data_IF_262571340010
#
_entry.id   IF_262571340010
#
_cell.length_a   1.000
_cell.length_b   1.000
_cell.length_c   1.000
_cell.angle_alpha   90.00
_cell.angle_beta   90.00
_cell.angle_gamma   90.00
#
_symmetry.space_group_name_H-M   'P 1'
#
loop_
_entity.id
_entity.type
_entity.pdbx_description
1 polymer ?
#
# COMPACT_ATOMS: atom_id res chain seq x y z
N UNK A 1 44.72 -26.03 -59.70
CA UNK A 1 46.38 -25.54 -58.87
C UNK A 1 46.19 -25.80 -57.93
N UNK A 2 47.33 -26.61 -57.49
CA UNK A 2 48.22 -27.51 -55.98
C UNK A 2 48.40 -26.51 -55.20
N UNK A 3 48.61 -27.14 -53.81
CA UNK A 3 49.41 -26.98 -52.61
C UNK A 3 48.74 -27.53 -51.15
N UNK A 4 48.22 -28.19 -50.59
CA UNK A 4 49.22 -28.70 -49.50
C UNK A 4 49.23 -27.71 -48.19
N UNK A 5 49.28 -28.19 -46.90
CA UNK A 5 49.90 -28.96 -46.55
C UNK A 5 49.66 -28.26 -44.90
N UNK A 6 48.52 -29.74 -44.17
CA UNK A 6 49.36 -30.66 -43.32
C UNK A 6 50.05 -30.40 -42.14
N UNK A 7 49.83 -31.19 -40.80
CA UNK A 7 50.42 -31.54 -39.47
C UNK A 7 49.42 -31.17 -38.19
N UNK A 8 49.74 -31.94 -37.34
CA UNK A 8 49.74 -33.14 -36.83
C UNK A 8 48.86 -32.93 -35.19
N UNK A 9 48.16 -34.63 -34.92
CA UNK A 9 48.01 -35.52 -34.15
C UNK A 9 48.63 -35.24 -32.71
N UNK A 10 48.33 -36.01 -31.97
CA UNK A 10 48.62 -36.77 -30.93
C UNK A 10 47.67 -36.97 -29.87
N UNK A 11 46.48 -38.10 -29.39
CA UNK A 11 46.71 -39.18 -28.43
C UNK A 11 45.58 -39.08 -27.46
N UNK A 12 45.25 -39.51 -26.68
CA UNK A 12 44.96 -41.58 -26.29
C UNK A 12 44.10 -41.81 -25.37
N UNK A 13 42.99 -42.44 -26.69
CA UNK A 13 42.75 -44.14 -26.57
C UNK A 13 42.78 -45.30 -24.91
N UNK A 14 41.05 -45.32 -24.59
CA UNK A 14 41.35 -46.88 -24.35
C UNK A 14 41.39 -47.42 -22.77
N UNK A 15 40.62 -47.76 -21.90
CA UNK A 15 39.44 -48.53 -22.13
C UNK A 15 39.04 -49.52 -20.64
N UNK A 16 37.80 -50.00 -20.77
CA UNK A 16 37.20 -51.03 -20.75
C UNK A 16 37.14 -52.06 -18.75
N UNK A 17 36.45 -52.13 -18.13
CA UNK A 17 36.78 -53.07 -17.43
C UNK A 17 34.86 -53.29 -16.86
N UNK A 18 34.19 -54.52 -17.61
CA UNK A 18 33.17 -55.17 -16.57
C UNK A 18 33.06 -56.12 -16.46
N UNK A 19 32.55 -56.54 -15.08
CA UNK A 19 32.37 -57.89 -14.04
C UNK A 19 31.87 -57.58 -12.40
N UNK A 20 30.80 -57.72 -12.25
CA UNK A 20 30.02 -58.85 -11.70
C UNK A 20 30.24 -59.02 -10.27
N UNK A 21 29.21 -58.63 -9.68
CA UNK A 21 29.14 -59.84 -8.80
C UNK A 21 28.11 -59.32 -7.73
N UNK A 22 26.64 -60.63 -7.50
CA UNK A 22 25.43 -59.95 -6.67
C UNK A 22 25.94 -60.84 -5.44
N UNK A 23 25.28 -59.46 -4.22
CA UNK A 23 25.19 -60.45 -3.07
C UNK A 23 23.56 -59.91 -2.34
N UNK A 24 22.62 -60.61 -2.46
CA UNK A 24 21.57 -60.51 -1.55
C UNK A 24 21.58 -60.64 -0.70
N UNK A 25 21.62 -59.36 0.59
CA UNK A 25 21.08 -59.47 2.36
C UNK A 25 19.92 -58.92 2.65
N UNK A 26 18.70 -58.83 2.86
CA UNK A 26 18.16 -58.28 3.16
C UNK A 26 18.24 -57.96 5.06
N UNK A 27 18.18 -56.69 5.34
CA UNK A 27 18.38 -56.31 6.70
C UNK A 27 16.86 -55.09 7.30
N UNK A 28 15.95 -55.67 7.60
CA UNK A 28 14.84 -54.43 8.26
C UNK A 28 15.59 -53.24 9.21
N UNK A 29 15.10 -52.07 8.52
CA UNK A 29 14.75 -50.94 9.47
C UNK A 29 15.25 -49.74 8.89
N UNK A 30 14.21 -48.66 9.05
CA UNK A 30 14.17 -47.36 8.92
C UNK A 30 13.47 -46.21 7.59
N UNK A 31 12.50 -46.28 8.04
CA UNK A 31 11.48 -45.49 7.01
C UNK A 31 11.96 -43.94 7.93
N UNK A 32 12.79 -43.27 6.92
CA UNK A 32 13.17 -41.80 7.31
C UNK A 32 12.05 -40.93 6.64
N UNK A 33 11.42 -40.74 8.00
CA UNK A 33 10.05 -39.99 7.44
C UNK A 33 10.96 -38.45 6.99
N UNK A 34 10.82 -37.60 5.95
CA UNK A 34 11.35 -36.16 5.39
C UNK A 34 10.46 -35.18 6.46
N UNK A 35 11.01 -34.56 7.40
CA UNK A 35 10.21 -33.99 7.77
C UNK A 35 10.02 -32.87 7.26
N UNK A 36 8.53 -32.95 6.32
CA UNK A 36 8.28 -31.87 6.23
C UNK A 36 8.58 -29.89 7.04
N UNK A 37 9.41 -29.40 6.27
CA UNK A 37 9.78 -28.35 6.63
C UNK A 37 7.95 -27.30 6.47
N UNK A 38 7.26 -27.61 7.98
CA UNK A 38 6.31 -26.43 7.90
C UNK A 38 6.83 -25.29 8.12
N UNK A 39 6.95 -24.47 7.08
CA UNK A 39 6.83 -22.97 6.67
C UNK A 39 5.65 -22.68 7.70
N UNK A 40 5.82 -21.83 8.50
CA UNK A 40 4.61 -21.25 9.47
C UNK A 40 3.65 -20.68 8.28
N UNK A 41 3.00 -20.72 8.23
CA UNK A 41 1.66 -19.93 7.26
C UNK A 41 1.71 -18.91 8.50
N UNK A 42 1.95 -17.82 8.12
CA UNK A 42 1.39 -16.45 8.74
C UNK A 42 0.22 -16.82 9.05
N UNK A 43 -0.30 -16.73 10.86
CA UNK A 43 -1.94 -17.13 10.84
C UNK A 43 -2.24 -15.63 11.00
N UNK A 44 -3.13 -15.06 10.04
CA UNK A 44 -3.49 -14.42 9.46
C UNK A 44 -3.68 -13.26 11.06
N UNK A 45 -3.15 -12.33 11.70
CA UNK A 45 -3.15 -12.12 12.98
C UNK A 45 -4.60 -11.35 14.01
N UNK A 46 -5.28 -12.28 14.50
CA UNK A 46 -6.38 -12.53 15.22
C UNK A 46 -6.55 -11.43 15.70
N UNK A 47 -7.62 -10.93 15.27
CA UNK A 47 -8.18 -9.72 16.14
C UNK A 47 -8.75 -8.21 15.49
N UNK A 48 -9.10 -6.99 16.01
CA UNK A 48 -9.59 -5.91 15.33
C UNK A 48 -8.58 -5.19 14.45
N UNK A 49 -8.61 -4.37 13.24
CA UNK A 49 -7.64 -3.95 12.37
C UNK A 49 -8.12 -2.38 12.75
N UNK A 50 -6.95 -1.91 13.27
CA UNK A 50 -6.96 -0.43 13.23
C UNK A 50 -6.39 0.69 12.06
N UNK A 51 -7.08 1.71 11.89
CA UNK A 51 -6.28 2.42 10.75
C UNK A 51 -6.44 3.51 10.96
N UNK A 52 -5.36 4.35 10.41
CA UNK A 52 -4.80 5.60 10.17
C UNK A 52 -4.31 5.72 8.95
N UNK A 53 -5.22 6.93 8.47
CA UNK A 53 -4.99 6.91 7.32
C UNK A 53 -5.80 8.79 6.41
N UNK A 54 -5.06 9.34 5.83
CA UNK A 54 -5.00 10.55 5.39
C UNK A 54 -6.64 10.65 4.68
N UNK A 55 -6.96 11.89 4.16
CA UNK A 55 -8.28 11.74 3.53
C UNK A 55 -8.16 10.76 2.15
N UNK A 56 -7.41 10.04 1.47
CA UNK A 56 -7.34 9.09 0.07
C UNK A 56 -8.22 7.80 1.57
N UNK A 57 -7.56 7.63 2.72
CA UNK A 57 -8.72 6.83 3.26
C UNK A 57 -9.79 7.38 3.69
N UNK A 58 -10.00 8.19 4.24
CA UNK A 58 -11.22 8.63 4.77
C UNK A 58 -12.32 8.77 3.68
N UNK A 59 -11.90 9.26 2.64
CA UNK A 59 -12.05 9.54 1.27
C UNK A 59 -14.18 10.14 1.45
N UNK A 60 -14.21 11.35 2.32
CA UNK A 60 -15.29 11.41 3.24
C UNK A 60 -16.21 12.25 1.60
N UNK A 61 -16.85 12.63 2.11
CA UNK A 61 -18.28 13.65 1.22
C UNK A 61 -17.54 15.40 1.56
N UNK A 62 -17.69 15.47 0.31
CA UNK A 62 -16.75 16.50 0.81
C UNK A 62 -17.81 18.03 0.61
N UNK A 63 -19.06 17.73 0.76
CA UNK A 63 -19.53 18.78 1.36
C UNK A 63 -19.92 18.39 2.96
N UNK A 64 -20.29 16.98 3.56
CA UNK A 64 -20.06 16.21 4.84
C UNK A 64 -18.94 17.61 5.05
N UNK A 65 -18.02 17.42 4.61
CA UNK A 65 -16.29 17.45 4.78
C UNK A 65 -16.20 19.33 5.58
N UNK A 66 -16.97 19.91 4.67
CA UNK A 66 -17.07 21.41 5.01
C UNK A 66 -18.24 22.04 5.37
N UNK A 67 -18.73 21.36 6.10
CA UNK A 67 -19.89 21.37 6.56
C UNK A 67 -21.43 22.26 5.81
N UNK A 68 -21.20 22.00 4.74
CA UNK A 68 -21.88 22.69 3.56
C UNK A 68 -23.20 21.22 3.33
N UNK A 69 -23.13 20.23 4.15
CA UNK A 69 -24.23 19.46 3.68
C UNK A 69 -24.08 18.49 5.12
N UNK A 70 -25.42 18.40 5.98
CA UNK A 70 -25.37 18.20 7.27
C UNK A 70 -26.44 16.80 7.44
N UNK A 71 -25.09 15.82 7.70
CA UNK A 71 -26.01 14.52 8.21
C UNK A 71 -24.93 13.89 8.84
N UNK A 72 -25.89 13.62 10.56
CA UNK A 72 -25.81 13.83 11.90
C UNK A 72 -25.05 11.86 11.67
N UNK A 73 -25.44 11.22 10.63
CA UNK A 73 -24.94 9.55 10.97
C UNK A 73 -23.87 9.53 9.84
N UNK A 74 -23.17 10.72 9.16
CA UNK A 74 -21.82 10.46 8.09
C UNK A 74 -20.80 9.86 9.64
N UNK A 75 -19.95 8.94 9.10
CA UNK A 75 -19.43 8.14 9.95
C UNK A 75 -17.78 8.83 10.32
N UNK A 76 -17.49 9.25 11.89
CA UNK A 76 -16.86 9.96 12.46
C UNK A 76 -16.19 9.04 13.48
N UNK A 77 -14.47 9.59 13.06
CA UNK A 77 -13.87 9.12 14.20
C UNK A 77 -12.92 10.57 14.66
N UNK A 78 -12.91 10.80 16.07
CA UNK A 78 -12.33 11.87 16.86
C UNK A 78 -12.43 13.36 15.77
N UNK A 79 -13.68 13.73 15.75
CA UNK A 79 -13.82 14.83 14.67
C UNK A 79 -13.86 14.79 13.23
N UNK A 80 -13.16 13.81 12.55
CA UNK A 80 -12.91 13.28 11.19
C UNK A 80 -13.86 12.48 10.27
N UNK A 81 -14.21 12.91 9.50
CA UNK A 81 -15.73 12.10 8.60
C UNK A 81 -14.89 10.99 7.54
N UNK A 82 -15.72 10.31 7.86
CA UNK A 82 -15.01 9.07 7.06
C UNK A 82 -16.40 8.77 5.58
N UNK A 83 -16.22 8.22 4.73
CA UNK A 83 -17.01 7.77 3.86
C UNK A 83 -17.59 6.21 4.53
N UNK A 84 -19.13 5.98 4.42
CA UNK A 84 -19.68 4.49 4.65
C UNK A 84 -18.91 3.57 3.56
N UNK A 85 -18.71 4.31 3.00
CA UNK A 85 -18.15 3.18 1.67
C UNK A 85 -16.25 3.17 1.14
N UNK A 86 -15.65 3.75 1.95
CA UNK A 86 -14.00 4.12 2.53
C UNK A 86 -13.35 2.48 2.57
N UNK A 87 -12.09 2.39 1.59
CA UNK A 87 -11.91 1.11 2.01
C UNK A 87 -10.94 0.27 3.14
N UNK A 88 -11.17 1.06 4.24
CA UNK A 88 -11.09 -0.10 5.60
C UNK A 88 -13.22 -0.32 5.81
N UNK A 89 -13.93 0.15 5.39
CA UNK A 89 -15.20 -0.32 5.56
C UNK A 89 -15.67 -1.16 4.33
N UNK A 90 -14.67 -1.29 3.47
CA UNK A 90 -15.45 -2.17 2.31
C UNK A 90 -14.12 -3.78 2.90
N UNK A 91 -12.93 -3.87 3.61
CA UNK A 91 -11.90 -4.54 4.09
C UNK A 91 -13.18 -5.03 5.27
N UNK A 92 -13.64 -4.69 6.17
CA UNK A 92 -14.52 -5.02 7.54
C UNK A 92 -15.79 -5.67 6.72
N UNK A 93 -16.23 -5.41 5.74
CA UNK A 93 -17.65 -6.08 5.00
C UNK A 93 -16.87 -7.24 4.37
N UNK A 94 -15.86 -7.33 3.82
CA UNK A 94 -15.55 -8.60 2.90
C UNK A 94 -14.93 -9.55 4.02
N UNK A 95 -14.89 -9.20 5.08
CA UNK A 95 -13.87 -10.31 5.66
C UNK A 95 -14.52 -10.39 7.06
N UNK A 96 -15.39 -9.83 7.65
CA UNK A 96 -16.11 -9.84 8.84
C UNK A 96 -14.90 -9.01 9.85
N UNK A 97 -13.89 -8.59 9.87
CA UNK A 97 -13.64 -8.26 10.68
C UNK A 97 -13.53 -6.86 11.31
N UNK A 98 -13.60 -6.60 12.33
CA UNK A 98 -13.85 -5.55 13.02
C UNK A 98 -13.07 -4.58 13.25
N UNK A 99 -13.05 -3.21 12.58
CA UNK A 99 -12.16 -2.17 12.02
C UNK A 99 -12.68 -0.59 12.73
N UNK A 100 -11.37 -0.36 13.34
CA UNK A 100 -11.53 0.89 14.07
C UNK A 100 -10.99 2.08 13.06
N UNK A 101 -11.38 2.40 12.14
CA UNK A 101 -10.80 3.85 11.29
C UNK A 101 -11.13 5.15 11.86
N UNK A 102 -9.29 5.45 12.09
CA UNK A 102 -9.21 6.55 12.55
C UNK A 102 -8.45 7.60 11.76
N UNK A 103 -8.96 7.43 10.02
CA UNK A 103 -8.27 8.03 9.33
C UNK A 103 -9.10 9.27 8.84
N UNK A 104 -8.59 10.40 8.85
CA UNK A 104 -8.78 12.17 8.44
C UNK A 104 -8.27 12.58 8.16
N UNK A 105 -8.95 13.66 7.17
CA UNK A 105 -9.00 14.71 6.15
C UNK A 105 -7.69 15.62 6.52
N UNK A 106 -6.80 15.54 5.22
CA UNK A 106 -5.21 16.34 5.57
C UNK A 106 -4.34 16.03 6.60
N UNK A 107 -4.80 14.61 6.94
CA UNK A 107 -3.52 14.00 7.80
C UNK A 107 -2.27 13.77 7.49
N UNK A 108 -0.89 14.84 7.90
CA UNK A 108 -0.11 14.29 8.04
C UNK A 108 0.73 13.06 8.57
N UNK A 109 2.07 12.71 8.37
CA UNK A 109 2.81 11.55 9.07
C UNK A 109 2.93 11.94 10.58
N UNK A 110 3.50 13.37 10.80
CA UNK A 110 3.49 13.50 12.05
C UNK A 110 2.19 14.04 12.73
N UNK A 111 1.09 13.91 12.25
CA UNK A 111 -0.38 14.56 12.88
C UNK A 111 -0.74 12.93 13.68
N UNK A 112 -0.56 11.85 12.73
CA UNK A 112 -0.90 10.79 12.92
C UNK A 112 -0.34 10.14 14.42
N UNK A 113 1.20 10.18 14.65
CA UNK A 113 1.48 10.01 16.18
C UNK A 113 0.20 10.65 17.12
N UNK A 114 -0.17 11.56 17.05
CA UNK A 114 -1.06 12.13 18.23
C UNK A 114 -2.42 11.07 17.96
N UNK A 115 -3.01 11.09 16.89
CA UNK A 115 -3.74 9.83 16.71
C UNK A 115 -4.04 8.59 17.25
N UNK A 116 -2.48 7.86 17.20
CA UNK A 116 -1.98 6.74 17.74
C UNK A 116 -2.44 7.04 18.72
N UNK A 117 -1.23 7.66 20.19
CA UNK A 117 -1.78 8.01 21.28
C UNK A 117 -3.73 8.05 21.62
N UNK A 118 -3.85 9.21 20.76
CA UNK A 118 -5.94 9.14 21.24
C UNK A 118 -6.95 7.76 21.03
N UNK A 119 -5.78 6.68 20.13
CA UNK A 119 -6.52 5.74 19.97
C UNK A 119 -6.31 4.74 20.75
N UNK A 120 -4.95 4.58 21.41
CA UNK A 120 -4.61 4.01 22.42
C UNK A 120 -5.34 3.92 24.06
N UNK A 121 -5.62 6.12 23.94
CA UNK A 121 -6.28 6.21 25.00
C UNK A 121 -7.63 5.40 25.16
N UNK A 122 -8.18 5.31 24.20
CA UNK A 122 -9.80 5.35 24.37
C UNK A 122 -9.74 3.69 23.70
N UNK A 123 -8.24 2.84 24.07
CA UNK A 123 -8.65 1.20 23.92
C UNK A 123 -8.91 0.74 22.35
N UNK A 124 -8.81 1.58 21.13
CA UNK A 124 -9.18 1.19 20.07
C UNK A 124 -7.58 0.54 19.88
N UNK A 125 -6.50 1.23 19.81
CA UNK A 125 -5.51 0.16 20.27
C UNK A 125 -5.07 -0.22 21.28
N UNK A 126 -5.50 -1.31 21.33
CA UNK A 126 -4.85 -2.51 22.39
C UNK A 126 -4.36 -3.93 22.29
N UNK A 127 -3.87 -4.71 23.10
CA UNK A 127 -2.74 -5.96 23.08
C UNK A 127 -3.50 -6.79 22.34
N UNK A 128 -5.13 -6.89 21.86
CA UNK A 128 -5.38 -7.93 21.25
C UNK A 128 -5.75 -7.05 19.87
N UNK A 129 -5.23 -5.79 19.14
CA UNK A 129 -5.00 -5.71 18.20
C UNK A 129 -4.23 -6.41 17.12
N UNK A 130 -5.21 -6.91 15.81
CA UNK A 130 -4.45 -7.85 15.20
C UNK A 130 -4.12 -7.10 13.84
N UNK A 131 -4.43 -6.28 13.34
CA UNK A 131 -3.48 -5.37 12.38
C UNK A 131 -3.38 -3.69 12.52
N UNK A 132 -2.43 -3.21 12.26
CA UNK A 132 -2.55 -1.53 12.24
C UNK A 132 -2.17 -1.26 10.87
N UNK A 133 -2.93 -0.38 10.20
CA UNK A 133 -2.71 0.11 8.81
C UNK A 133 -1.97 1.57 9.02
N UNK A 134 -0.88 2.02 8.19
CA UNK A 134 -0.72 3.35 8.17
C UNK A 134 -0.49 3.88 6.70
N UNK A 135 -1.34 4.55 6.24
CA UNK A 135 -1.95 5.10 4.88
C UNK A 135 -2.19 6.43 4.69
N UNK A 136 -0.50 7.07 5.13
CA UNK A 136 -0.78 8.58 5.48
C UNK A 136 0.69 8.76 4.42
N UNK A 137 0.76 10.15 3.76
CA UNK A 137 2.22 10.24 3.34
C UNK A 137 1.97 11.45 2.77
N UNK A 138 0.96 11.40 1.10
CA UNK A 138 0.49 12.70 0.18
C UNK A 138 0.97 14.41 0.97
N UNK A 139 0.20 14.41 2.11
CA UNK A 139 -0.03 15.55 2.32
C UNK A 139 1.48 16.27 3.49
N UNK A 140 2.38 15.58 3.60
CA UNK A 140 3.94 15.81 3.91
C UNK A 140 4.82 16.92 2.78
N UNK A 141 4.12 16.03 1.91
CA UNK A 141 4.71 16.96 0.21
C UNK A 141 4.07 18.25 -0.02
N UNK A 142 3.31 18.50 0.86
CA UNK A 142 2.09 19.79 0.45
C UNK A 142 2.20 20.65 1.61
N UNK A 143 1.10 21.85 1.57
CA UNK A 143 0.91 22.76 2.58
C UNK A 143 0.69 22.35 4.05
N UNK A 144 0.60 21.22 4.00
CA UNK A 144 0.46 20.45 5.60
C UNK A 144 1.07 19.96 6.38
N UNK A 145 2.46 19.17 5.51
CA UNK A 145 3.37 19.10 5.95
C UNK A 145 4.47 20.58 6.49
N UNK A 146 3.90 21.63 5.89
CA UNK A 146 4.59 22.80 6.55
C UNK A 146 3.72 23.63 7.51
N UNK A 147 2.72 23.58 7.33
CA UNK A 147 1.96 24.10 8.60
C UNK A 147 1.66 23.51 9.67
N UNK A 148 1.03 22.01 9.85
CA UNK A 148 1.43 21.30 11.03
C UNK A 148 2.55 20.67 11.56
N UNK A 149 3.40 20.29 10.16
CA UNK A 149 5.06 19.22 11.33
C UNK A 149 6.13 20.26 10.54
N UNK A 150 5.75 21.61 10.54
CA UNK A 150 6.69 22.52 10.44
C UNK A 150 7.91 22.08 9.35
N UNK A 151 7.37 21.28 8.09
CA UNK A 151 8.86 20.74 7.26
C UNK A 151 9.10 21.67 6.22
N UNK A 152 10.11 21.88 5.18
CA UNK A 152 9.92 22.35 4.29
C UNK A 152 9.76 21.60 3.32
N UNK A 153 8.32 21.46 2.92
CA UNK A 153 7.73 20.81 1.66
C UNK A 153 8.49 20.74 0.37
N UNK A 154 9.14 21.72 0.27
CA UNK A 154 10.02 22.03 -0.88
C UNK A 154 11.07 21.23 -1.37
N UNK A 155 11.85 20.84 -0.22
CA UNK A 155 13.10 19.97 0.20
C UNK A 155 12.96 18.37 0.34
N UNK A 156 12.67 17.48 -0.87
CA UNK A 156 12.18 16.23 -0.88
C UNK A 156 13.20 15.55 -0.05
N UNK A 157 14.76 15.76 0.46
CA UNK A 157 15.23 15.05 1.56
C UNK A 157 14.31 15.21 2.75
N UNK A 158 14.29 16.95 3.09
CA UNK A 158 13.29 17.07 4.98
C UNK A 158 12.34 16.06 4.69
N UNK A 159 11.55 16.30 4.30
CA UNK A 159 10.04 15.15 4.01
C UNK A 159 10.18 14.02 3.98
N UNK A 160 11.45 13.38 3.50
CA UNK A 160 11.95 12.13 3.33
C UNK A 160 11.99 11.85 5.06
N UNK A 161 12.93 12.45 5.16
CA UNK A 161 13.82 11.98 6.49
C UNK A 161 12.47 12.38 7.68
N UNK A 162 11.75 13.18 7.85
CA UNK A 162 11.05 13.44 8.86
C UNK A 162 9.64 12.72 8.55
N UNK A 163 9.42 12.09 7.35
CA UNK A 163 8.35 10.74 7.37
C UNK A 163 8.93 9.92 7.89
N UNK A 164 10.15 9.08 7.45
CA UNK A 164 10.40 8.04 7.56
C UNK A 164 10.88 7.82 9.51
N UNK A 165 11.12 9.16 10.14
CA UNK A 165 11.21 9.44 11.50
C UNK A 165 10.14 9.14 12.44
N UNK A 166 8.84 10.05 11.85
CA UNK A 166 7.49 9.95 11.88
C UNK A 166 6.81 7.95 11.98
N UNK A 167 7.31 7.33 10.89
CA UNK A 167 6.93 6.10 10.58
C UNK A 167 7.34 4.94 11.71
N UNK A 168 8.58 5.13 11.95
CA UNK A 168 9.30 4.86 13.20
C UNK A 168 8.86 4.97 14.99
N UNK A 169 8.28 6.65 14.90
CA UNK A 169 8.07 6.64 16.41
C UNK A 169 6.56 6.17 16.41
N UNK A 170 5.71 6.13 14.87
CA UNK A 170 4.38 5.25 14.92
C UNK A 170 4.54 3.85 15.48
N UNK A 171 5.63 3.03 14.62
CA UNK A 171 5.84 2.00 14.88
C UNK A 171 6.34 1.78 16.24
N UNK A 172 7.27 2.32 16.82
CA UNK A 172 7.41 2.14 18.14
C UNK A 172 5.89 2.13 19.32
N UNK A 173 5.53 3.32 19.09
CA UNK A 173 4.18 3.19 19.71
C UNK A 173 3.14 2.21 19.70
N UNK A 174 2.98 1.94 18.46
CA UNK A 174 2.38 0.78 18.06
C UNK A 174 2.54 -0.20 18.96
N UNK A 175 4.03 -1.04 18.65
CA UNK A 175 4.58 -2.36 19.04
C UNK A 175 4.48 -1.80 20.96
N UNK A 176 4.54 -1.35 21.43
CA UNK A 176 4.73 -0.98 22.82
C UNK A 176 2.87 -1.30 23.88
N UNK A 177 2.00 -1.46 22.42
CA UNK A 177 0.77 -1.52 23.11
C UNK A 177 0.20 -3.07 22.24
N UNK A 178 0.43 -3.04 21.51
CA UNK A 178 -0.26 -3.83 20.34
C UNK A 178 1.43 -4.86 19.70
N UNK A 179 1.97 -5.53 20.55
CA UNK A 179 3.25 -6.05 20.14
C UNK A 179 3.37 -6.99 18.79
N UNK A 180 1.68 -8.00 19.06
CA UNK A 180 1.88 -8.97 18.10
C UNK A 180 1.17 -8.40 16.87
N UNK A 181 0.34 -7.46 16.67
CA UNK A 181 -0.10 -6.43 15.62
C UNK A 181 0.68 -6.53 14.19
N UNK A 182 0.03 -7.26 13.33
CA UNK A 182 1.02 -7.03 12.33
C UNK A 182 1.05 -5.55 11.29
N UNK A 183 1.71 -4.50 11.00
CA UNK A 183 1.75 -3.38 10.43
C UNK A 183 1.75 -3.41 9.12
N UNK A 184 0.98 -2.83 8.34
CA UNK A 184 0.67 -2.97 6.80
C UNK A 184 1.00 -1.26 6.49
N UNK A 185 1.21 -0.93 5.21
CA UNK A 185 1.44 0.38 4.52
C UNK A 185 0.89 0.55 3.46
N UNK A 186 -0.60 0.50 3.51
CA UNK A 186 -1.57 0.52 2.17
C UNK A 186 -0.58 2.08 1.35
N UNK A 187 -0.10 2.33 0.27
CA UNK A 187 0.17 3.27 -0.65
C UNK A 187 -1.14 4.35 -0.73
N UNK A 188 -1.05 5.38 -1.71
CA UNK A 188 -2.06 6.05 -2.14
C UNK A 188 -2.13 5.15 -4.13
N UNK A 189 -3.48 5.27 -4.34
CA UNK A 189 -3.90 5.49 -6.00
C UNK A 189 -3.02 6.43 -6.73
N UNK A 190 -2.79 5.84 -7.78
CA UNK A 190 -2.03 6.68 -8.85
C UNK A 190 -3.06 7.92 -9.27
N UNK A 191 -2.42 9.44 -8.65
CA UNK A 191 -3.12 10.50 -9.23
C UNK A 191 -2.98 10.75 -10.65
N UNK A 192 -1.56 11.04 -11.63
CA UNK A 192 -1.56 11.17 -12.34
C UNK A 192 -1.01 9.41 -13.43
N UNK A 193 -1.10 9.69 -14.89
CA UNK A 193 -0.87 8.83 -15.74
C UNK A 193 1.01 8.56 -15.68
N UNK A 194 1.03 7.27 -16.54
CA UNK A 194 2.53 6.83 -16.96
C UNK A 194 3.35 7.93 -17.59
N UNK A 195 2.48 9.27 -18.07
CA UNK A 195 2.87 10.30 -19.11
C UNK A 195 3.20 11.44 -18.51
N UNK A 196 2.67 11.33 -16.94
CA UNK A 196 2.87 12.35 -15.89
C UNK A 196 1.61 13.50 -16.45
N UNK A 197 0.68 12.77 -17.00
CA UNK A 197 -0.41 13.62 -17.23
C UNK A 197 -1.54 13.87 -16.11
N UNK A 198 -2.19 14.82 -15.54
CA UNK A 198 -2.91 14.50 -14.47
C UNK A 198 -4.57 15.08 -15.38
N UNK A 199 -5.60 14.82 -15.00
CA UNK A 199 -6.64 14.93 -15.57
C UNK A 199 -7.67 16.12 -14.85
N UNK A 200 -7.27 16.98 -14.96
CA UNK A 200 -8.24 17.76 -13.70
C UNK A 200 -10.13 17.73 -14.25
N UNK A 201 -9.90 18.00 -15.65
CA UNK A 201 -11.55 17.93 -16.09
C UNK A 201 -11.99 16.79 -17.00
N UNK A 202 -12.60 16.35 -15.98
CA UNK A 202 -13.52 15.25 -16.87
C UNK A 202 -15.07 15.21 -17.27
N UNK A 203 -15.34 16.17 -17.90
CA UNK A 203 -16.46 16.12 -18.45
C UNK A 203 -17.49 15.89 -19.52
N UNK A 204 -16.41 15.36 -20.09
CA UNK A 204 -16.63 14.97 -21.69
C UNK A 204 -16.67 13.20 -21.43
N UNK A 205 -17.35 12.24 -21.86
CA UNK A 205 -17.34 10.94 -21.53
C UNK A 205 -16.38 10.12 -22.81
N UNK A 206 -15.72 9.14 -21.89
CA UNK A 206 -14.64 8.71 -22.43
C UNK A 206 -12.91 9.76 -23.01
N UNK A 207 -13.25 11.11 -22.73
CA UNK A 207 -12.41 12.26 -23.60
C UNK A 207 -11.71 12.75 -22.15
N UNK A 208 -11.13 12.38 -21.03
CA UNK A 208 -10.01 13.08 -19.96
C UNK A 208 -9.39 14.46 -20.54
N UNK A 209 -9.48 15.35 -20.06
CA UNK A 209 -8.79 16.15 -20.55
C UNK A 209 -7.34 16.65 -19.67
N UNK A 210 -6.12 15.97 -20.02
CA UNK A 210 -5.35 15.34 -19.48
C UNK A 210 -4.07 17.03 -19.71
N UNK A 211 -3.24 17.61 -19.01
CA UNK A 211 -2.14 18.40 -18.85
C UNK A 211 -1.01 18.03 -18.02
N UNK A 212 -0.55 18.25 -18.48
CA UNK A 212 1.17 17.53 -17.95
C UNK A 212 1.65 18.22 -16.44
N UNK A 213 1.83 17.68 -15.92
CA UNK A 213 1.76 18.14 -14.06
C UNK A 213 3.31 17.43 -13.99
N UNK A 214 4.76 17.29 -13.90
CA UNK A 214 5.60 16.26 -14.22
C UNK A 214 6.15 16.50 -12.55
N UNK A 215 5.80 17.46 -12.20
CA UNK A 215 6.26 17.82 -10.66
C UNK A 215 5.19 16.87 -9.50
N UNK A 216 3.90 16.74 -10.04
CA UNK A 216 3.00 16.29 -9.00
C UNK A 216 3.19 14.64 -9.74
N UNK A 217 3.62 14.17 -10.45
CA UNK A 217 4.23 12.96 -10.72
C UNK A 217 5.76 12.09 -10.29
N UNK A 218 6.07 13.38 -9.83
CA UNK A 218 7.56 13.53 -9.10
C UNK A 218 7.31 12.67 -7.37
N UNK A 219 6.65 13.99 -7.03
CA UNK A 219 5.79 13.62 -5.62
C UNK A 219 5.07 12.65 -5.14
N UNK A 220 4.69 11.97 -6.03
CA UNK A 220 3.86 10.80 -5.82
C UNK A 220 4.72 9.79 -6.05
N UNK A 221 5.91 9.75 -6.61
CA UNK A 221 7.16 8.56 -6.97
C UNK A 221 7.69 8.59 -5.75
N UNK A 222 8.05 10.36 -5.32
CA UNK A 222 8.96 10.10 -4.17
C UNK A 222 8.56 9.84 -2.32
N UNK A 223 7.39 9.94 -2.80
CA UNK A 223 6.22 9.26 -1.64
C UNK A 223 5.79 8.34 -1.48
N UNK A 224 6.17 7.50 -3.06
CA UNK A 224 5.60 5.64 -2.96
C UNK A 224 7.50 5.33 -2.33
N UNK A 225 8.71 6.26 -2.38
CA UNK A 225 9.46 5.40 -2.65
C UNK A 225 10.01 5.96 -0.51
N UNK A 226 9.47 6.84 -0.30
CA UNK A 226 9.70 7.00 1.52
C UNK A 226 8.31 6.22 2.17
N UNK A 227 7.36 6.02 1.76
CA UNK A 227 6.73 4.59 2.10
C UNK A 227 7.72 3.64 1.87
N UNK A 228 7.80 3.05 1.09
CA UNK A 228 8.93 1.57 1.10
C UNK A 228 9.77 1.68 1.63
N UNK A 229 10.90 2.79 1.96
CA UNK A 229 11.51 2.66 2.64
C UNK A 229 11.37 2.52 4.41
N UNK A 230 10.43 3.19 4.70
CA UNK A 230 9.65 3.44 6.39
C UNK A 230 9.29 2.48 6.53
N UNK A 231 8.41 1.81 5.30
CA UNK A 231 8.30 0.07 5.79
C UNK A 231 9.26 -0.82 5.83
N UNK A 232 10.20 -0.58 5.15
CA UNK A 232 11.63 -1.74 5.12
C UNK A 232 12.08 -1.41 6.73
N UNK A 233 12.11 0.03 7.11
CA UNK A 233 12.69 0.30 8.72
C UNK A 233 11.89 -0.25 9.66
N UNK A 234 10.63 -0.33 9.43
CA UNK A 234 10.03 -0.69 10.66
C UNK A 234 9.12 -1.63 10.91
N UNK A 235 10.00 -2.92 9.66
CA UNK A 235 9.09 -3.86 9.33
C UNK A 235 7.96 -4.06 9.01
N UNK A 236 7.36 -3.55 8.38
CA UNK A 236 5.84 -3.29 7.86
C UNK A 236 5.48 -3.79 6.74
N UNK A 237 4.68 -4.57 6.12
CA UNK A 237 4.51 -4.71 4.78
C UNK A 237 4.05 -3.70 3.78
N UNK A 238 4.68 -3.13 3.40
CA UNK A 238 4.26 -2.34 1.93
C UNK A 238 2.99 -2.79 1.06
N UNK A 239 1.91 -2.27 1.00
CA UNK A 239 1.15 -2.64 -0.62
C UNK A 239 1.31 -1.54 -0.92
N UNK A 240 2.36 -1.75 -2.46
CA UNK A 240 2.57 -0.97 -3.70
C UNK A 240 0.90 -0.34 -4.63
N UNK A 241 0.25 0.74 -3.64
CA UNK A 241 -1.35 0.59 -4.64
C UNK A 241 -0.91 1.77 -5.81
N UNK A 242 -0.05 2.34 -5.53
CA UNK A 242 0.22 3.38 -6.87
C UNK A 242 0.89 2.42 -7.93
N UNK A 243 1.58 1.07 -7.59
CA UNK A 243 2.25 0.59 -8.60
C UNK A 243 1.31 -0.15 -9.80
N UNK A 244 -0.08 -0.86 -8.62
CA UNK A 244 -1.01 -1.40 -8.76
C UNK A 244 -1.96 -0.57 -9.65
N UNK A 245 -2.41 0.69 -9.55
CA UNK A 245 -3.05 1.69 -9.97
C UNK A 245 -2.66 2.20 -11.09
N UNK A 246 -1.28 2.15 -11.82
CA UNK A 246 -0.63 2.77 -12.66
C UNK A 246 -0.94 3.70 -14.16
N UNK A 247 -1.83 2.39 -14.30
CA UNK A 247 -2.87 2.48 -15.49
C UNK A 247 -3.76 3.33 -15.25
N UNK A 248 -4.71 3.25 -14.09
CA UNK A 248 -5.90 4.43 -13.62
C UNK A 248 -5.66 5.16 -12.48
N UNK A 249 -5.26 6.26 -13.41
CA UNK A 249 -5.28 7.81 -12.73
C UNK A 249 -6.71 7.91 -12.88
N UNK A 250 -6.57 9.39 -13.13
CA UNK A 250 -7.55 10.32 -13.16
C UNK A 250 -7.94 10.75 -15.06
N UNK A 251 -6.79 10.16 -15.08
CA UNK A 251 -6.79 10.60 -16.95
C UNK A 251 -7.34 9.06 -17.52
N UNK A 252 -7.20 8.17 -16.99
CA UNK A 252 -7.91 6.78 -17.19
C UNK A 252 -9.06 6.41 -18.42
N UNK A 253 -8.88 5.55 -19.72
CA UNK A 253 -10.07 5.09 -19.79
C UNK A 253 -10.56 3.76 -19.89
N UNK A 254 -11.61 3.15 -20.74
CA UNK A 254 -12.93 3.77 -19.95
C UNK A 254 -13.15 4.50 -18.51
N UNK A 255 -14.11 5.25 -18.79
CA UNK A 255 -14.27 6.24 -17.30
C UNK A 255 -14.65 5.23 -16.38
N UNK A 256 -15.24 4.32 -16.54
CA UNK A 256 -15.73 3.35 -15.33
C UNK A 256 -14.15 2.38 -14.81
N UNK A 257 -12.76 3.00 -15.19
CA UNK A 257 -12.23 2.44 -15.19
C UNK A 257 -10.94 3.22 -13.71
N UNK A 258 -11.30 4.63 -13.62
CA UNK A 258 -11.13 5.71 -13.47
C UNK A 258 -11.15 5.29 -11.65
N UNK A 259 -9.93 5.50 -10.77
CA UNK A 259 -9.78 4.98 -9.13
C UNK A 259 -9.82 6.33 -8.72
N UNK A 260 -9.72 7.62 -9.33
CA UNK A 260 -9.16 8.67 -8.69
C UNK A 260 -10.18 9.57 -9.69
N UNK A 261 -11.05 10.50 -8.79
CA UNK A 261 -11.87 11.50 -9.60
C UNK A 261 -10.65 12.97 -10.19
N UNK A 262 -11.25 13.83 -10.90
CA UNK A 262 -10.70 15.22 -11.67
C UNK A 262 -11.16 15.90 -9.94
N UNK A 263 -11.23 17.01 -10.33
CA UNK A 263 -11.29 18.64 -9.92
C UNK A 263 -12.87 18.66 -10.17
N UNK A 264 -13.21 18.41 -11.70
CA UNK A 264 -14.83 18.86 -12.00
C UNK A 264 -14.59 17.71 -12.78
N UNK A 265 -15.26 16.81 -12.17
CA UNK A 265 -15.67 15.31 -12.58
C UNK A 265 -16.93 14.89 -12.65
N UNK A 266 -17.85 15.41 -14.19
CA UNK A 266 -18.83 14.45 -14.66
C UNK A 266 -19.02 13.38 -14.79
N UNK A 267 -18.06 12.27 -14.94
CA UNK A 267 -17.52 11.19 -15.60
C UNK A 267 -16.96 9.73 -14.93
N UNK A 268 -16.00 9.96 -14.13
CA UNK A 268 -16.23 9.00 -12.95
C UNK A 268 -17.03 8.73 -11.97
N UNK A 269 -17.30 7.24 -12.42
CA UNK A 269 -18.51 7.08 -11.28
C UNK A 269 -18.49 7.22 -9.44
N UNK A 270 -19.70 7.13 -9.00
CA UNK A 270 -19.39 7.40 -7.78
C UNK A 270 -18.46 7.93 -7.20
N UNK A 271 -18.09 9.09 -7.12
CA UNK A 271 -17.02 9.72 -5.98
C UNK A 271 -17.36 10.43 -5.42
N UNK A 272 -16.72 11.38 -4.14
CA UNK A 272 -17.57 12.19 -3.31
C UNK A 272 -16.54 13.56 -2.96
N UNK A 273 -15.13 13.30 -3.24
CA UNK A 273 -14.40 14.34 -3.32
C UNK A 273 -13.63 14.67 -4.22
N UNK A 274 -13.06 15.96 -4.57
CA UNK A 274 -12.38 16.39 -6.01
C UNK A 274 -10.91 15.66 -5.61
N UNK A 275 -10.04 15.17 -6.43
CA UNK A 275 -9.03 14.77 -6.39
C UNK A 275 -9.21 13.31 -5.20
N UNK A 276 -9.87 12.73 -4.64
CA UNK A 276 -9.85 11.53 -4.21
C UNK A 276 -10.18 10.48 -4.83
N UNK A 277 -10.28 9.07 -4.07
CA UNK A 277 -10.42 7.69 -4.50
C UNK A 277 -12.21 8.13 -4.73
N UNK A 278 -12.42 7.15 -6.46
CA UNK A 278 -13.57 7.11 -6.45
C UNK A 278 -13.96 5.71 -5.29
N UNK A 279 -15.20 5.17 -5.52
CA UNK A 279 -16.00 4.01 -5.09
C UNK A 279 -15.52 2.90 -5.79
N UNK A 280 -14.29 2.44 -7.39
CA UNK A 280 -13.73 1.96 -7.60
C UNK A 280 -12.50 1.56 -7.05
N UNK A 281 -11.75 3.28 -6.86
CA UNK A 281 -10.67 3.19 -6.25
C UNK A 281 -10.95 2.88 -4.66
N UNK A 282 -11.84 3.01 -3.90
CA UNK A 282 -11.62 2.23 -2.76
C UNK A 282 -12.08 0.44 -2.80
N UNK A 283 -12.59 0.30 -3.52
CA UNK A 283 -12.41 -1.21 -3.57
C UNK A 283 -11.31 -1.69 -4.10
N UNK A 284 -10.61 -1.44 -4.97
CA UNK A 284 -9.25 -2.05 -5.22
C UNK A 284 -8.40 -1.81 -4.27
N UNK A 285 -8.14 -0.78 -3.15
CA UNK A 285 -7.61 -0.74 -2.36
C UNK A 285 -7.86 -1.98 -1.63
N UNK A 286 -9.18 -1.91 -0.88
CA UNK A 286 -9.59 -2.96 -0.10
C UNK A 286 -9.46 -4.23 -0.28
N UNK A 287 -9.46 -4.77 -1.71
CA UNK A 287 -9.07 -6.11 -2.10
C UNK A 287 -7.74 -6.40 -1.99
N UNK A 288 -6.62 -5.11 -2.04
CA UNK A 288 -5.26 -5.45 -2.62
C UNK A 288 -5.05 -5.48 -0.49
N UNK A 289 -5.75 -5.02 -0.07
CA UNK A 289 -5.76 -4.83 1.52
C UNK A 289 -5.97 -6.16 2.14
N UNK A 290 -7.12 -6.81 1.85
CA UNK A 290 -7.69 -8.37 2.21
C UNK A 290 -6.69 -8.89 1.51
N UNK A 291 -6.27 -9.17 0.74
CA UNK A 291 -4.91 -10.04 0.09
C UNK A 291 -3.78 -10.33 0.86
N UNK A 292 -3.77 -9.35 1.85
CA UNK A 292 -1.97 -9.37 3.07
C UNK A 292 -2.77 -9.80 4.42
N UNK A 293 -3.89 -9.71 4.60
CA UNK A 293 -4.21 -9.45 6.37
C UNK A 293 -5.36 -10.96 6.46
#
# INVERSE_FOLDING_TARGET
MSRHSSRKSLRTRIGLATGSVAAAAALVGGVLAVNQDSTPTAEAAPGPMVVFGDSFVSAPDQYVTYGLADDPNYPSTDGCVQDYSNWPRRVADQTGREVHDWSCNGMTSGEMLGKIDRARDVGALNAGTGVVALSVGLNDWGPYGFTKDGNNFLDPGVVHGAYVDHLRQAAEKIRAVAPNAQIIMPGMLSVTDPNSLFCPLNVIPEFPLGVPVPVLHDVENWNRDAQQDAANQIGATFIDVKGASWDRSTCSTPDSERMVAGWIDTTTPDWKMVNHPSAKGNQFVADLVKGQI
#
